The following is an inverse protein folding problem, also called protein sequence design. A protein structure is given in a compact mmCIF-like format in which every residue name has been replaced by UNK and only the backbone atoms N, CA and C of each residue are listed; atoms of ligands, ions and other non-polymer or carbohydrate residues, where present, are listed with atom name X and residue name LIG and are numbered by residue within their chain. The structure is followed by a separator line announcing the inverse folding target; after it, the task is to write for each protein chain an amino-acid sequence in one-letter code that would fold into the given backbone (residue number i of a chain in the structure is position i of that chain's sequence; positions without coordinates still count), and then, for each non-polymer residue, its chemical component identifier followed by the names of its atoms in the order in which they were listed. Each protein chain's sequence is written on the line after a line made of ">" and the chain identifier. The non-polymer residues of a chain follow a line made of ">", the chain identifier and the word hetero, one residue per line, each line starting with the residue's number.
data_IF_942013616712
#
_entry.id   IF_942013616712
#
_cell.length_a   1.000
_cell.length_b   1.000
_cell.length_c   1.000
_cell.angle_alpha   90.00
_cell.angle_beta   90.00
_cell.angle_gamma   90.00
#
_symmetry.space_group_name_H-M   'P 1'
#
loop_
_entity.id
_entity.type
_entity.pdbx_description
1 polymer ?
#
# COMPACT_ATOMS: atom_id res chain seq x y z
N UNK A 1 7.46 -48.78 3.10
CA UNK A 1 6.81 -48.06 4.00
C UNK A 1 7.26 -46.96 4.55
N UNK A 2 6.91 -45.86 3.36
CA UNK A 2 7.14 -44.65 4.19
C UNK A 2 7.32 -44.21 2.81
N UNK A 3 6.04 -42.94 2.26
CA UNK A 3 6.44 -42.29 1.00
C UNK A 3 6.76 -40.75 1.91
N UNK A 4 7.45 -40.48 1.49
CA UNK A 4 7.99 -38.85 1.12
C UNK A 4 7.57 -38.30 0.24
N UNK A 5 6.48 -36.97 1.03
CA UNK A 5 5.72 -36.14 0.30
C UNK A 5 5.88 -34.99 1.29
N UNK A 6 7.33 -34.22 0.63
CA UNK A 6 8.03 -33.01 0.83
C UNK A 6 8.21 -32.44 -0.57
N UNK A 7 7.53 -32.17 -1.42
CA UNK A 7 7.84 -31.80 -2.38
C UNK A 7 6.90 -30.73 -2.49
N UNK A 8 7.57 -29.53 -2.50
CA UNK A 8 7.15 -28.26 -3.66
C UNK A 8 6.70 -27.58 -1.93
N UNK A 9 8.26 -26.65 -1.54
CA UNK A 9 8.25 -25.21 -0.99
C UNK A 9 9.59 -24.85 -1.83
N UNK A 10 8.82 -24.24 -3.45
CA UNK A 10 9.47 -23.33 -3.96
C UNK A 10 8.84 -22.37 -4.44
N UNK A 11 9.26 -21.35 -3.91
CA UNK A 11 8.54 -19.64 -4.43
C UNK A 11 9.30 -18.47 -3.53
N UNK A 12 10.55 -18.78 -4.15
CA UNK A 12 11.58 -17.21 -4.46
C UNK A 12 10.18 -16.91 -5.37
N UNK A 13 9.29 -15.59 -4.48
CA UNK A 13 8.94 -14.68 -4.74
C UNK A 13 9.32 -13.45 -4.03
N UNK A 14 10.79 -13.15 -4.39
CA UNK A 14 11.80 -11.55 -4.35
C UNK A 14 10.88 -11.09 -5.28
N UNK A 15 9.88 -10.00 -4.63
CA UNK A 15 9.55 -8.40 -5.96
C UNK A 15 10.77 -7.97 -6.04
N UNK A 16 11.81 -8.33 -6.77
CA UNK A 16 12.71 -7.52 -7.18
C UNK A 16 12.28 -5.82 -7.29
N UNK A 17 11.87 -5.06 -6.68
CA UNK A 17 11.56 -3.80 -6.69
C UNK A 17 12.88 -3.48 -7.37
N UNK A 18 13.37 -2.60 -8.55
CA UNK A 18 14.35 -1.60 -8.57
C UNK A 18 14.77 -0.89 -8.41
N UNK A 19 16.20 -0.71 -7.64
CA UNK A 19 17.13 -0.20 -7.40
C UNK A 19 17.35 1.25 -7.77
N UNK A 20 16.52 2.44 -7.89
CA UNK A 20 16.57 3.55 -8.94
C UNK A 20 15.56 4.50 -8.30
N UNK A 21 14.30 4.22 -7.97
CA UNK A 21 12.89 5.09 -7.67
C UNK A 21 12.76 4.83 -6.12
N UNK A 22 13.13 5.88 -4.84
CA UNK A 22 12.75 5.71 -3.79
C UNK A 22 11.27 5.91 -3.65
N UNK A 23 10.47 4.64 -3.90
CA UNK A 23 8.76 5.13 -3.55
C UNK A 23 8.75 5.36 -2.20
N UNK A 24 8.45 5.96 -1.15
CA UNK A 24 8.22 6.31 -0.11
C UNK A 24 6.19 5.91 0.19
N UNK A 25 5.94 4.93 0.03
CA UNK A 25 4.62 4.28 -0.03
C UNK A 25 4.71 4.71 1.73
N UNK A 26 3.49 5.26 2.16
CA UNK A 26 3.04 5.71 3.78
C UNK A 26 2.01 4.95 4.02
N UNK A 27 2.35 4.27 4.98
CA UNK A 27 1.52 3.15 6.22
C UNK A 27 1.23 4.26 7.40
N UNK A 28 0.07 4.64 7.71
CA UNK A 28 -0.35 4.99 8.68
C UNK A 28 -1.55 4.06 9.58
N UNK A 29 -1.36 3.81 11.14
CA UNK A 29 -1.83 2.79 11.90
C UNK A 29 -2.20 3.92 12.62
N UNK A 30 -4.08 3.34 12.82
CA UNK A 30 -4.45 4.27 13.82
C UNK A 30 -5.35 3.52 14.71
N UNK A 31 -5.90 3.53 15.43
CA UNK A 31 -6.65 2.46 16.35
C UNK A 31 -7.07 1.02 15.45
N UNK A 32 -8.06 0.82 15.00
CA UNK A 32 -8.32 0.16 13.78
C UNK A 32 -8.55 0.41 12.72
N UNK A 33 -8.11 1.29 12.07
CA UNK A 33 -7.83 1.89 10.53
C UNK A 33 -6.32 1.67 10.22
N UNK A 34 -6.47 1.35 8.38
CA UNK A 34 -5.09 1.65 8.10
C UNK A 34 -5.43 2.58 7.15
N UNK A 35 -3.99 3.40 6.84
CA UNK A 35 -4.44 4.71 6.02
C UNK A 35 -2.51 4.55 5.27
N UNK A 36 -2.97 4.26 3.61
CA UNK A 36 -2.10 4.22 2.64
C UNK A 36 -2.35 5.30 2.04
N UNK A 37 -1.39 6.78 1.85
CA UNK A 37 -0.84 7.88 0.98
C UNK A 37 0.51 7.46 0.32
N UNK A 38 0.08 7.46 -1.17
CA UNK A 38 0.65 7.31 -2.33
C UNK A 38 1.04 8.55 -2.89
N UNK A 39 2.51 8.27 -3.48
CA UNK A 39 2.85 9.39 -4.06
C UNK A 39 2.58 9.35 -5.55
N UNK A 40 2.56 9.79 -6.23
CA UNK A 40 2.13 10.21 -8.06
C UNK A 40 2.63 8.80 -9.19
N UNK A 41 4.00 8.98 -9.03
CA UNK A 41 4.56 7.07 -9.39
C UNK A 41 4.20 6.36 -8.23
N UNK A 42 3.69 6.17 -7.48
CA UNK A 42 2.99 5.29 -6.87
C UNK A 42 1.78 4.96 -7.14
N UNK A 43 1.22 6.01 -7.30
CA UNK A 43 -0.47 5.87 -7.67
C UNK A 43 -0.44 5.43 -9.18
N UNK A 44 0.74 5.59 -10.33
CA UNK A 44 0.43 5.43 -11.33
C UNK A 44 1.37 3.88 -11.77
N UNK A 45 2.25 3.58 -10.72
CA UNK A 45 2.67 2.08 -10.53
C UNK A 45 1.37 1.14 -10.22
N UNK A 46 0.39 1.62 -9.19
CA UNK A 46 -0.58 0.91 -8.18
C UNK A 46 -1.45 0.97 -9.82
N UNK A 47 -1.57 1.79 -10.21
CA UNK A 47 -2.62 1.43 -12.00
C UNK A 47 -2.29 0.67 -12.62
N UNK A 48 -1.09 0.43 -13.06
CA UNK A 48 -0.51 -0.07 -14.20
C UNK A 48 -0.76 -1.45 -13.47
N UNK A 49 0.06 -1.99 -12.97
CA UNK A 49 0.31 -3.65 -12.29
C UNK A 49 -0.52 -4.23 -11.10
N UNK A 50 -1.20 -3.11 -10.67
CA UNK A 50 -2.24 -3.72 -9.38
C UNK A 50 -1.70 -3.73 -8.15
N UNK A 51 -0.53 -3.67 -7.76
CA UNK A 51 -0.20 -3.90 -6.74
C UNK A 51 1.14 -3.01 -6.43
N UNK A 52 1.29 -2.33 -5.37
CA UNK A 52 2.36 -1.89 -4.65
C UNK A 52 3.07 -1.70 -2.84
N UNK A 53 3.81 -2.19 -2.67
CA UNK A 53 4.20 -2.55 -1.55
C UNK A 53 5.67 -2.05 -0.73
N UNK A 54 5.61 -2.35 0.58
CA UNK A 54 7.05 -2.01 0.85
C UNK A 54 7.64 -2.81 2.23
N UNK A 55 8.90 -2.93 2.87
CA UNK A 55 8.92 -4.00 3.67
C UNK A 55 9.96 -2.73 4.44
N UNK A 56 9.72 -2.69 6.05
CA UNK A 56 10.36 -2.65 7.04
C UNK A 56 11.21 -3.42 7.41
N UNK A 57 13.10 -3.26 7.28
CA UNK A 57 13.65 -4.46 7.51
C UNK A 57 14.22 -4.00 9.40
N UNK A 58 14.03 -5.28 10.22
CA UNK A 58 14.57 -5.00 11.48
C UNK A 58 15.95 -5.69 11.96
N UNK A 59 16.50 -6.02 10.97
CA UNK A 59 17.95 -6.75 11.20
C UNK A 59 18.05 -8.36 10.41
N UNK A 60 19.43 -9.31 11.45
CA UNK A 60 19.22 -10.31 10.43
C UNK A 60 17.75 -11.23 10.98
N UNK A 61 17.50 -12.21 10.14
CA UNK A 61 16.32 -13.16 10.45
C UNK A 61 15.33 -12.45 9.76
N UNK A 62 13.82 -13.70 10.08
CA UNK A 62 12.62 -13.64 9.63
C UNK A 62 11.77 -12.45 10.55
N UNK A 63 12.29 -11.10 10.56
CA UNK A 63 11.58 -10.21 11.29
C UNK A 63 10.95 -9.22 10.64
N UNK A 64 10.90 -8.50 9.28
CA UNK A 64 10.95 -8.12 8.66
C UNK A 64 8.80 -7.68 8.55
N UNK A 65 8.53 -6.41 8.16
CA UNK A 65 7.69 -6.10 8.49
C UNK A 65 6.92 -5.39 7.08
N UNK A 66 5.99 -6.40 6.56
CA UNK A 66 5.86 -5.84 5.24
C UNK A 66 4.46 -5.11 5.27
N UNK A 67 3.60 -4.53 4.34
CA UNK A 67 2.69 -3.72 3.95
C UNK A 67 2.52 -3.70 2.06
N UNK A 68 1.42 -4.26 2.00
CA UNK A 68 1.25 -4.05 0.63
C UNK A 68 -0.53 -3.87 0.43
N UNK A 69 -0.96 -3.38 -0.62
CA UNK A 69 -2.21 -2.72 -1.74
C UNK A 69 -2.04 -3.59 -2.91
N UNK A 70 -3.17 -4.85 -3.04
CA UNK A 70 -3.81 -5.19 -4.45
C UNK A 70 -4.48 -4.88 -5.38
N UNK A 71 -4.65 -5.16 -6.07
CA UNK A 71 -6.20 -4.95 -6.90
C UNK A 71 -6.48 -6.60 -6.54
N UNK A 72 -7.98 -6.62 -6.48
CA UNK A 72 -8.50 -7.68 -6.80
C UNK A 72 -9.93 -7.66 -7.69
N UNK A 73 -10.29 -8.79 -8.03
CA UNK A 73 -11.72 -8.87 -8.96
C UNK A 73 -13.02 -8.99 -7.70
N UNK A 74 -12.08 -9.18 -6.51
CA UNK A 74 -13.91 -9.29 -5.79
C UNK A 74 -14.24 -7.47 -5.83
N UNK A 75 -15.27 -7.72 -5.10
CA UNK A 75 -16.36 -6.36 -4.89
C UNK A 75 -16.07 -5.70 -3.87
N UNK A 76 -15.61 -6.07 -2.91
CA UNK A 76 -15.18 -5.63 -1.80
C UNK A 76 -14.27 -5.71 -1.02
N UNK A 77 -13.20 -4.32 0.08
CA UNK A 77 -12.39 -4.59 0.85
C UNK A 77 -11.76 -5.91 0.90
N UNK A 78 -10.61 -5.94 1.14
CA UNK A 78 -10.36 -7.32 2.33
C UNK A 78 -8.80 -7.10 2.73
N UNK A 79 -8.71 -7.21 3.82
CA UNK A 79 -7.43 -7.37 4.52
C UNK A 79 -7.15 -8.36 5.43
N UNK A 80 -5.53 -8.75 4.97
CA UNK A 80 -5.22 -10.30 6.26
C UNK A 80 -3.58 -9.26 6.43
N UNK A 81 -3.33 -10.63 7.68
CA UNK A 81 -2.07 -10.42 8.19
C UNK A 81 -1.23 -11.41 8.37
N UNK A 82 -0.43 -11.68 6.95
CA UNK A 82 -0.10 -13.10 6.94
C UNK A 82 1.67 -13.16 6.51
N UNK A 83 2.41 -14.01 7.72
CA UNK A 83 4.13 -13.85 7.60
C UNK A 83 4.66 -12.52 7.88
N UNK A 84 3.75 -11.54 8.97
CA UNK A 84 4.69 -9.89 9.08
C UNK A 84 3.91 -9.22 7.94
N UNK A 85 3.58 -9.70 7.10
CA UNK A 85 2.95 -8.65 5.86
C UNK A 85 1.32 -7.80 5.57
N UNK A 86 1.61 -7.41 5.67
CA UNK A 86 -0.17 -6.87 5.80
C UNK A 86 -0.64 -6.69 4.59
N UNK A 87 -1.55 -7.56 3.84
CA UNK A 87 -2.04 -6.92 2.71
C UNK A 87 -3.37 -6.81 2.30
N UNK A 88 -4.00 -6.05 1.92
CA UNK A 88 -4.98 -4.84 1.74
C UNK A 88 -5.19 -5.01 0.27
N UNK A 89 -6.47 -6.18 -0.09
CA UNK A 89 -7.09 -6.16 -1.55
C UNK A 89 -8.06 -4.84 -1.82
N UNK A 90 -8.45 -4.28 -3.27
CA UNK A 90 -8.92 -3.27 -3.50
C UNK A 90 -9.44 -3.47 -4.90
N UNK A 91 -10.99 -3.36 -4.64
CA UNK A 91 -12.06 -3.72 -5.90
C UNK A 91 -11.30 -3.08 -6.74
N UNK A 92 -10.96 -3.57 -7.98
CA UNK A 92 -10.02 -3.36 -8.97
C UNK A 92 -11.15 -2.10 -9.68
N UNK A 93 -12.33 -1.96 -9.88
CA UNK A 93 -12.77 -1.47 -10.40
C UNK A 93 -12.82 0.39 -9.74
N UNK A 94 -13.22 0.25 -8.45
CA UNK A 94 -12.49 1.14 -7.74
C UNK A 94 -11.38 1.93 -7.64
N UNK A 95 -10.12 0.84 -7.74
CA UNK A 95 -8.83 1.25 -7.64
C UNK A 95 -8.59 1.57 -9.31
N UNK A 96 -9.33 1.75 -10.01
CA UNK A 96 -8.77 2.06 -11.21
C UNK A 96 -9.79 3.35 -11.58
N UNK A 97 -10.55 3.75 -11.04
CA UNK A 97 -11.62 4.68 -11.02
C UNK A 97 -10.74 5.94 -9.94
N UNK A 98 -10.28 5.40 -8.79
CA UNK A 98 -10.01 6.24 -8.14
C UNK A 98 -8.23 6.80 -8.77
N UNK A 99 -7.72 6.29 -9.06
CA UNK A 99 -5.94 6.48 -9.76
C UNK A 99 -6.66 7.18 -10.82
N UNK A 100 -7.14 6.79 -11.79
CA UNK A 100 -7.75 7.96 -13.17
C UNK A 100 -8.53 8.92 -12.97
N UNK A 101 -8.82 10.15 -11.12
CA UNK A 101 -9.87 10.98 -11.43
C UNK A 101 -9.18 11.70 -10.44
N UNK A 102 -10.08 12.59 -10.52
CA UNK A 102 -9.60 13.77 -9.04
C UNK A 102 -9.95 13.26 -7.73
N UNK A 103 -10.66 11.95 -7.69
CA UNK A 103 -10.70 11.44 -6.08
C UNK A 103 -9.35 11.77 -5.35
N UNK A 104 -9.42 12.53 -4.19
CA UNK A 104 -8.13 12.34 -3.22
C UNK A 104 -8.40 10.90 -2.72
N UNK A 105 -9.12 10.24 -2.04
CA UNK A 105 -9.44 9.22 -1.21
C UNK A 105 -10.15 8.58 -1.78
N UNK A 106 -9.72 6.96 -1.42
CA UNK A 106 -10.87 5.59 -1.51
C UNK A 106 -10.56 5.02 -0.56
N UNK A 107 -12.08 4.94 -0.05
CA UNK A 107 -12.02 4.34 1.39
C UNK A 107 -12.77 3.06 1.15
N UNK A 108 -13.01 1.94 2.42
CA UNK A 108 -13.19 0.85 2.41
C UNK A 108 -13.29 0.57 3.79
N UNK A 109 -13.88 -0.26 4.17
CA UNK A 109 -14.44 -1.38 5.38
C UNK A 109 -13.91 -2.73 5.01
N UNK A 110 -13.21 -3.63 5.40
CA UNK A 110 -13.25 -5.05 5.76
C UNK A 110 -13.99 -5.17 7.27
N UNK A 111 -14.43 -5.94 7.68
CA UNK A 111 -15.42 -6.90 8.35
C UNK A 111 -14.80 -8.35 8.38
N UNK A 112 -14.36 -8.30 9.36
CA UNK A 112 -13.67 -10.37 9.71
C UNK A 112 -14.60 -10.70 10.89
N UNK A 113 -14.93 -9.93 11.12
CA UNK A 113 -16.36 -11.07 11.88
C UNK A 113 -17.69 -9.66 12.54
N UNK A 114 -18.61 -10.24 13.31
CA UNK A 114 -19.43 -9.24 13.87
C UNK A 114 -19.03 -8.24 14.60
N UNK A 115 -17.63 -8.28 14.98
CA UNK A 115 -17.36 -7.31 16.19
C UNK A 115 -16.18 -6.64 15.74
N UNK A 116 -15.18 -7.46 14.67
CA UNK A 116 -14.42 -6.69 14.00
C UNK A 116 -13.94 -5.80 12.63
N UNK A 117 -14.16 -4.95 12.79
CA UNK A 117 -13.98 -3.97 11.60
C UNK A 117 -12.72 -3.11 11.09
N UNK A 118 -11.89 -3.29 10.40
CA UNK A 118 -11.14 -2.81 9.75
C UNK A 118 -11.81 -1.73 8.90
N UNK A 119 -10.90 -0.05 9.30
CA UNK A 119 -11.17 0.79 8.27
C UNK A 119 -9.71 1.22 7.55
N UNK A 120 -10.39 1.47 6.17
CA UNK A 120 -9.06 1.07 4.95
C UNK A 120 -9.30 2.92 4.44
N UNK A 121 -8.42 3.42 4.26
CA UNK A 121 -8.18 4.74 3.78
C UNK A 121 -6.91 4.51 2.35
N UNK A 122 -7.05 4.99 1.15
CA UNK A 122 -6.13 5.10 0.35
C UNK A 122 -6.39 6.12 -0.01
N UNK A 123 -4.91 7.41 -0.04
CA UNK A 123 -4.89 8.69 -0.42
C UNK A 123 -3.67 9.15 -1.58
N UNK A 124 -3.91 9.98 -2.34
CA UNK A 124 -3.01 10.71 -3.31
C UNK A 124 -2.16 11.26 -2.18
N UNK A 125 -0.80 11.60 -2.11
CA UNK A 125 0.21 11.95 -1.13
C UNK A 125 0.57 13.52 -1.79
N UNK A 126 0.03 14.27 -1.13
CA UNK A 126 0.26 15.84 -1.48
C UNK A 126 1.33 16.06 -1.05
N UNK A 127 2.22 17.30 -1.56
CA UNK A 127 3.74 17.79 -1.28
C UNK A 127 2.96 18.49 -0.16
N UNK A 128 3.26 18.93 1.42
CA UNK A 128 2.96 19.05 2.39
C UNK A 128 3.84 20.42 2.33
N UNK A 129 2.97 21.79 2.34
CA UNK A 129 3.15 23.50 2.50
C UNK A 129 4.31 23.42 3.67
N UNK A 130 4.33 22.78 4.51
CA UNK A 130 4.87 22.88 5.74
C UNK A 130 6.39 21.74 5.90
N UNK A 131 6.94 21.80 4.83
CA UNK A 131 7.98 20.19 5.08
C UNK A 131 8.49 20.17 5.83
N UNK A 132 9.28 19.73 6.92
CA UNK A 132 10.22 19.92 7.51
C UNK A 132 11.19 19.15 6.34
N UNK A 133 12.71 19.66 6.40
CA UNK A 133 13.97 19.56 5.44
C UNK A 133 14.44 18.62 5.34
N UNK A 134 13.90 17.34 5.53
CA UNK A 134 14.79 15.95 5.82
C UNK A 134 13.40 15.35 4.99
N UNK A 135 12.76 15.22 4.25
CA UNK A 135 12.21 14.31 3.13
C UNK A 135 11.67 14.97 1.91
N UNK A 136 12.78 13.90 0.85
CA UNK A 136 12.15 14.77 -0.55
C UNK A 136 10.66 14.11 -1.13
N UNK A 137 10.25 15.42 -1.57
CA UNK A 137 8.73 15.50 -1.96
C UNK A 137 8.61 15.93 -3.52
N UNK A 138 9.91 15.47 -4.24
CA UNK A 138 9.72 16.10 -5.67
C UNK A 138 8.17 14.61 -6.48
N UNK A 139 8.23 14.15 -6.12
CA UNK A 139 7.09 12.92 -6.32
C UNK A 139 5.42 12.93 -5.67
N UNK A 140 5.29 14.17 -5.09
CA UNK A 140 4.55 14.63 -4.15
C UNK A 140 3.17 15.00 -5.37
N UNK A 141 1.33 15.17 -4.85
CA UNK A 141 0.86 15.57 -5.50
C UNK A 141 1.25 17.31 -5.63
N UNK A 142 0.70 18.34 -6.67
CA UNK A 142 0.42 19.44 -6.22
C UNK A 142 -0.65 19.82 -5.36
N UNK A 143 -0.53 21.06 -4.37
CA UNK A 143 -1.48 21.36 -3.30
C UNK A 143 -3.01 21.89 -3.97
N UNK A 144 -3.55 21.49 -3.67
CA UNK A 144 -4.96 22.38 -4.97
C UNK A 144 -5.18 23.75 -4.40
N UNK A 145 -4.82 24.16 -3.79
CA UNK A 145 -4.62 25.91 -3.41
C UNK A 145 -3.38 26.69 -4.42
N UNK A 146 -2.40 26.09 -5.19
CA UNK A 146 -1.23 27.05 -5.80
C UNK A 146 -0.53 27.13 -5.19
N UNK A 147 0.69 27.43 -5.77
CA UNK A 147 1.95 28.02 -5.48
C UNK A 147 1.94 29.20 -4.67
N UNK A 148 0.90 30.12 -4.33
CA UNK A 148 0.99 31.67 -3.69
C UNK A 148 1.76 31.19 -2.10
N UNK A 149 3.09 31.51 -2.25
CA UNK A 149 3.69 31.89 -0.68
C UNK A 149 3.25 31.71 0.39
N UNK A 150 3.82 31.05 1.13
CA UNK A 150 4.20 31.25 2.80
C UNK A 150 3.01 30.44 3.66
#
# INVERSE_FOLDING_TARGET
>A
MKRDLDHIWSTELYVNFHLGEHWIMKIRIRENTLRFRLGRSEVETFDRTGTIGDTVRFGIGKNDFGYSLEKTLQSDFSASFIDGTIVVQVPALDADKWANSGEVSLAGVFVADDQTKLKILIEKDFVCLNAHNDEDQSDRYPHPKGDDAC
#
